data_IF_180486883583
#
_entry.id   IF_180486883583
#
_cell.length_a   1.000
_cell.length_b   1.000
_cell.length_c   1.000
_cell.angle_alpha   90.00
_cell.angle_beta   90.00
_cell.angle_gamma   90.00
#
_symmetry.space_group_name_H-M   'P 1'
#
loop_
_entity.id
_entity.type
_entity.pdbx_description
1 polymer ?
#
# COMPACT_ATOMS: atom_id res chain seq x y z
N UNK A 1 -9.60 -17.39 -12.80
CA UNK A 1 -10.74 -17.18 -11.70
C UNK A 1 -10.23 -16.92 -9.98
N UNK A 2 -9.58 -18.02 -9.58
CA UNK A 2 -8.60 -18.33 -7.97
C UNK A 2 -7.44 -17.35 -7.81
N UNK A 3 -6.50 -17.01 -8.60
CA UNK A 3 -5.82 -16.17 -8.45
C UNK A 3 -6.67 -14.52 -7.74
N UNK A 4 -7.37 -13.92 -8.55
CA UNK A 4 -7.97 -12.81 -8.15
C UNK A 4 -8.45 -12.68 -7.22
N UNK A 5 -9.30 -13.92 -6.19
CA UNK A 5 -10.21 -14.19 -5.19
C UNK A 5 -8.84 -14.05 -4.22
N UNK A 6 -8.03 -14.89 -4.18
CA UNK A 6 -6.98 -14.68 -3.29
C UNK A 6 -6.12 -13.07 -3.06
N UNK A 7 -5.60 -12.80 -4.27
CA UNK A 7 -5.91 -11.48 -4.10
C UNK A 7 -6.02 -10.06 -3.72
N UNK A 8 -7.54 -10.34 -3.96
CA UNK A 8 -8.59 -9.49 -2.98
C UNK A 8 -8.31 -9.72 -1.85
N UNK A 9 -8.54 -11.18 -1.01
CA UNK A 9 -8.86 -11.44 0.55
C UNK A 9 -6.83 -10.94 1.21
N UNK A 10 -6.08 -10.73 -0.05
CA UNK A 10 -4.61 -10.45 0.81
C UNK A 10 -4.95 -9.15 1.09
N UNK A 11 -5.51 -8.12 -0.18
CA UNK A 11 -5.22 -6.86 -0.02
C UNK A 11 -6.67 -6.47 1.21
N UNK A 12 -7.33 -7.20 1.44
CA UNK A 12 -8.28 -7.06 2.64
C UNK A 12 -7.73 -7.67 3.34
N UNK A 13 -7.45 -8.71 4.31
CA UNK A 13 -6.84 -8.70 5.50
C UNK A 13 -5.29 -7.76 5.58
N UNK A 14 -4.65 -7.36 4.57
CA UNK A 14 -3.56 -6.68 4.12
C UNK A 14 -4.03 -5.33 5.16
N UNK A 15 -5.23 -4.24 4.51
CA UNK A 15 -5.59 -3.39 5.02
C UNK A 15 -6.75 -3.46 6.33
N UNK A 16 -7.41 -4.78 6.73
CA UNK A 16 -7.40 -4.73 7.74
C UNK A 16 -6.53 -4.87 8.92
N UNK A 17 -5.00 -5.36 8.85
CA UNK A 17 -3.92 -5.42 9.06
C UNK A 17 -3.35 -4.42 9.86
N UNK A 18 -3.45 -3.02 8.86
CA UNK A 18 -2.96 -1.53 8.66
C UNK A 18 -3.85 -0.73 9.54
N UNK A 19 -5.19 -1.10 9.65
CA UNK A 19 -5.97 -0.70 10.14
C UNK A 19 -5.78 -0.78 11.61
N UNK A 20 -5.60 -2.21 12.19
CA UNK A 20 -5.40 -2.66 13.48
C UNK A 20 -4.48 -2.03 14.36
N UNK A 21 -3.11 -1.92 13.17
CA UNK A 21 -1.84 -1.59 13.64
C UNK A 21 -2.15 0.16 13.85
N UNK A 22 -1.90 0.87 12.79
CA UNK A 22 -2.28 2.13 12.28
C UNK A 22 -3.45 3.26 12.93
N UNK A 23 -4.42 2.35 13.15
CA UNK A 23 -5.34 3.59 13.61
C UNK A 23 -6.03 3.41 15.25
N UNK A 24 -5.46 2.30 16.05
CA UNK A 24 -6.11 1.96 17.36
C UNK A 24 -5.81 2.91 17.90
N UNK A 25 -6.14 3.25 19.35
CA UNK A 25 -5.86 4.18 20.26
C UNK A 25 -4.12 4.11 20.24
N UNK A 26 -3.51 3.31 20.76
CA UNK A 26 -1.47 2.63 21.00
C UNK A 26 -1.39 2.65 20.09
N UNK A 27 -1.72 2.62 18.52
CA UNK A 27 -0.79 2.69 17.99
C UNK A 27 0.36 3.39 17.39
N UNK A 28 1.23 2.88 17.63
CA UNK A 28 2.98 3.22 17.70
C UNK A 28 3.33 2.97 15.75
N UNK A 29 3.99 4.43 15.68
CA UNK A 29 4.68 4.47 14.22
C UNK A 29 5.66 3.71 13.63
N UNK A 30 6.32 2.80 15.04
CA UNK A 30 7.63 1.90 14.12
C UNK A 30 6.32 0.53 13.93
N UNK A 31 5.17 0.13 14.86
CA UNK A 31 4.12 -0.94 14.52
C UNK A 31 3.79 -0.75 13.07
N UNK A 32 3.07 0.83 12.95
CA UNK A 32 2.85 0.80 11.65
C UNK A 32 3.54 0.47 10.26
N UNK A 33 4.72 1.22 10.73
CA UNK A 33 5.95 0.67 9.36
C UNK A 33 5.99 -0.48 9.33
N UNK A 34 6.55 -1.03 10.15
CA UNK A 34 6.17 -2.66 9.80
C UNK A 34 5.10 -3.50 9.21
N UNK A 35 4.07 -2.84 9.44
CA UNK A 35 2.57 -3.46 9.02
C UNK A 35 2.65 -3.15 7.66
N UNK A 36 2.95 -1.87 7.47
CA UNK A 36 3.15 -1.14 5.98
C UNK A 36 3.85 -2.11 4.95
N UNK A 37 4.86 -2.54 5.31
CA UNK A 37 5.92 -2.86 4.37
C UNK A 37 5.45 -4.63 4.33
N UNK A 38 5.35 -5.14 5.91
CA UNK A 38 4.74 -6.44 5.72
C UNK A 38 3.33 -6.67 4.76
N UNK A 39 2.48 -5.57 4.49
CA UNK A 39 1.40 -5.97 3.75
C UNK A 39 1.75 -6.19 2.09
N UNK A 40 2.94 -5.12 1.89
CA UNK A 40 3.16 -5.13 0.45
C UNK A 40 4.26 -6.25 0.56
N UNK A 41 5.08 -7.13 1.58
CA UNK A 41 4.95 -8.18 0.89
C UNK A 41 4.40 -9.12 1.17
N UNK A 42 3.10 -9.10 1.91
CA UNK A 42 2.37 -10.30 1.70
C UNK A 42 1.65 -10.27 0.16
N UNK A 43 1.33 -9.25 -0.50
CA UNK A 43 0.74 -8.84 -1.79
C UNK A 43 1.33 -9.27 -2.55
N UNK A 44 3.03 -9.37 -2.61
CA UNK A 44 3.65 -9.85 -3.58
C UNK A 44 3.43 -11.40 -3.58
N UNK A 45 3.81 -12.05 -2.23
CA UNK A 45 4.24 -13.48 -2.14
C UNK A 45 3.14 -14.18 -3.26
N UNK A 46 1.56 -13.79 -3.39
CA UNK A 46 0.67 -15.08 -4.26
C UNK A 46 1.40 -14.51 -6.03
N UNK A 47 1.77 -13.67 -5.84
CA UNK A 47 2.54 -13.02 -7.53
C UNK A 47 3.90 -13.80 -7.85
N UNK A 48 4.53 -13.98 -6.89
CA UNK A 48 6.15 -14.81 -7.29
C UNK A 48 6.25 -15.42 -8.03
N UNK A 49 5.21 -16.85 -8.03
CA UNK A 49 5.19 -18.16 -8.47
C UNK A 49 5.35 -18.01 -10.30
N UNK A 50 4.38 -16.40 -10.49
CA UNK A 50 4.75 -16.35 -11.91
C UNK A 50 4.94 -15.13 -12.50
N UNK A 51 5.57 -14.58 -11.53
CA UNK A 51 6.87 -13.29 -11.63
C UNK A 51 8.16 -14.00 -12.95
N UNK A 52 7.67 -14.05 -14.09
CA UNK A 52 8.36 -14.65 -15.50
C UNK A 52 9.64 -13.91 -15.53
N UNK A 53 9.50 -12.76 -15.15
CA UNK A 53 10.45 -11.42 -15.75
C UNK A 53 9.83 -10.11 -16.32
N UNK A 54 8.66 -10.42 -17.02
CA UNK A 54 7.83 -9.91 -18.01
C UNK A 54 7.48 -8.43 -17.18
N UNK A 55 7.36 -8.41 -15.70
CA UNK A 55 7.71 -7.08 -14.88
C UNK A 55 5.84 -6.82 -14.23
N UNK A 56 4.85 -7.60 -15.02
CA UNK A 56 3.59 -7.62 -14.65
C UNK A 56 3.06 -8.18 -13.57
N UNK A 57 3.71 -9.17 -12.46
CA UNK A 57 3.15 -9.09 -11.95
C UNK A 57 3.66 -8.17 -10.07
N UNK A 58 4.89 -7.70 -10.71
CA UNK A 58 5.87 -6.89 -9.97
C UNK A 58 4.98 -5.51 -9.76
N UNK A 59 4.72 -5.20 -11.28
CA UNK A 59 3.65 -3.98 -11.59
C UNK A 59 2.67 -4.05 -10.24
N UNK A 60 1.52 -5.14 -10.71
CA UNK A 60 0.86 -5.48 -9.89
C UNK A 60 0.90 -5.01 -8.65
N UNK A 61 2.25 -6.00 -7.67
CA UNK A 61 2.09 -5.94 -6.68
C UNK A 61 2.51 -4.17 -6.33
N UNK A 62 3.33 -3.46 -6.87
CA UNK A 62 3.57 -2.20 -6.92
C UNK A 62 2.42 -1.37 -6.75
N UNK A 63 1.40 -1.54 -7.57
CA UNK A 63 0.09 -0.77 -7.28
C UNK A 63 -0.89 -0.97 -6.42
N UNK A 64 -0.79 -2.71 -5.40
CA UNK A 64 -1.48 -2.58 -4.66
C UNK A 64 -0.47 -1.90 -3.23
N UNK A 65 0.74 -2.34 -3.38
CA UNK A 65 1.29 -1.60 -2.42
C UNK A 65 0.78 -0.01 -1.84
N UNK A 66 1.45 0.57 -3.17
CA UNK A 66 0.74 2.24 -3.72
C UNK A 66 -0.67 2.39 -2.77
N UNK A 67 -1.77 1.25 -3.57
CA UNK A 67 -2.88 1.59 -2.76
C UNK A 67 -3.38 1.49 -1.52
N UNK A 68 -2.28 0.56 -0.75
CA UNK A 68 -2.20 0.03 0.93
C UNK A 68 -2.01 1.67 1.34
N UNK A 69 -0.66 2.61 0.90
CA UNK A 69 -0.01 3.11 1.20
C UNK A 69 -1.15 4.38 1.48
N UNK A 70 -1.64 4.91 0.23
CA UNK A 70 -2.33 5.90 0.49
C UNK A 70 -3.93 5.91 0.77
N UNK A 71 -4.33 4.47 1.14
CA UNK A 71 -4.98 4.15 2.21
C UNK A 71 -4.90 4.24 3.87
N UNK A 72 -3.94 3.96 4.05
CA UNK A 72 -3.02 4.21 5.46
C UNK A 72 -3.21 6.28 5.32
N UNK A 73 -2.51 6.58 4.36
CA UNK A 73 -2.54 8.29 4.70
C UNK A 73 -3.89 8.61 4.74
N UNK A 74 -4.85 8.18 3.71
CA UNK A 74 -6.53 8.40 4.07
C UNK A 74 -6.98 8.70 5.14
N UNK A 75 -6.65 7.64 5.98
CA UNK A 75 -6.92 7.13 7.20
C UNK A 75 -6.36 7.89 8.50
N UNK A 76 -4.78 7.71 8.33
CA UNK A 76 -4.09 8.33 9.00
C UNK A 76 -4.08 10.35 9.03
N UNK A 77 -4.64 10.80 8.07
CA UNK A 77 -4.70 12.14 7.50
C UNK A 77 -6.36 12.60 8.44
N UNK A 78 -6.71 11.55 8.54
CA UNK A 78 -8.58 12.00 9.38
C UNK A 78 -8.25 11.85 11.08
N UNK A 79 -7.76 10.90 11.08
CA UNK A 79 -7.26 10.40 12.85
C UNK A 79 -6.39 10.69 13.41
N UNK A 80 -4.90 10.94 13.27
CA UNK A 80 -4.19 10.46 14.11
C UNK A 80 -2.88 12.30 13.88
N UNK A 81 -3.38 12.98 12.71
CA UNK A 81 -2.84 14.09 11.82
C UNK A 81 -1.70 13.04 11.40
N UNK A 82 -0.81 14.98 10.91
CA UNK A 82 0.32 14.61 9.94
C UNK A 82 1.49 14.46 10.52
N UNK A 83 1.54 14.62 11.94
CA UNK A 83 3.17 14.31 12.79
C UNK A 83 3.33 12.64 13.25
N UNK A 84 2.61 12.22 12.85
CA UNK A 84 2.01 10.89 13.04
C UNK A 84 2.62 10.34 11.63
N UNK A 85 2.50 10.71 10.39
CA UNK A 85 2.22 10.14 9.08
C UNK A 85 3.48 10.37 9.33
N UNK A 86 4.55 11.62 9.95
CA UNK A 86 5.78 11.98 9.33
C UNK A 86 6.86 11.27 10.35
N UNK A 87 6.33 10.61 11.49
CA UNK A 87 6.72 9.42 12.34
C UNK A 87 7.15 8.21 11.76
N UNK A 88 6.31 7.66 11.25
CA UNK A 88 5.40 6.61 10.67
C UNK A 88 6.66 6.71 9.28
N UNK A 89 6.98 7.94 8.43
CA UNK A 89 8.23 7.92 7.59
C UNK A 89 9.18 7.57 8.06
N UNK A 90 9.66 7.99 8.82
CA UNK A 90 11.02 8.16 9.55
C UNK A 90 11.17 6.75 10.00
N UNK A 91 10.22 6.12 10.71
CA UNK A 91 10.79 4.69 10.76
C UNK A 91 10.15 3.52 9.95
N UNK A 92 9.55 3.60 8.48
CA UNK A 92 9.77 3.02 7.14
C UNK A 92 11.36 3.26 6.48
N UNK A 93 11.86 4.40 6.86
CA UNK A 93 13.11 4.52 6.18
C UNK A 93 14.03 3.30 6.78
N UNK A 94 14.31 2.74 7.78
CA UNK A 94 15.00 1.76 8.41
C UNK A 94 14.00 0.29 8.16
N UNK A 95 12.69 0.29 8.08
CA UNK A 95 12.05 -0.96 8.14
C UNK A 95 12.22 -1.12 6.63
N UNK A 96 12.21 -0.55 5.62
CA UNK A 96 11.92 -1.12 4.36
C UNK A 96 13.31 -2.23 4.47
N UNK A 97 14.53 -1.64 4.56
CA UNK A 97 15.75 -2.27 4.52
C UNK A 97 15.73 -3.78 5.37
N UNK A 98 14.98 -4.27 6.14
CA UNK A 98 14.77 -5.21 7.44
C UNK A 98 13.91 -6.53 6.99
N UNK A 99 14.27 -7.41 7.46
CA UNK A 99 13.75 -8.49 7.22
C UNK A 99 12.19 -8.76 8.19
N UNK A 100 12.53 -8.07 9.50
CA UNK A 100 11.37 -8.62 10.43
C UNK A 100 10.12 -8.39 10.05
N UNK A 101 9.66 -7.42 8.87
CA UNK A 101 8.59 -7.22 8.19
C UNK A 101 7.63 -8.37 7.46
N UNK A 102 8.85 -9.49 6.86
CA UNK A 102 8.43 -10.58 6.62
C UNK A 102 7.97 -11.85 7.46
N UNK A 103 8.12 -11.80 8.73
CA UNK A 103 7.87 -12.81 9.46
C UNK A 103 6.12 -12.18 9.57
N UNK A 104 5.91 -10.93 9.90
CA UNK A 104 4.51 -10.23 10.28
C UNK A 104 3.84 -10.19 8.66
N UNK A 105 3.94 -10.57 7.75
CA UNK A 105 3.63 -11.05 6.49
C UNK A 105 3.19 -12.25 6.19
N UNK A 106 3.75 -13.41 7.13
CA UNK A 106 3.38 -14.48 7.27
C UNK A 106 1.66 -14.83 8.19
N UNK A 107 1.66 -13.81 8.99
CA UNK A 107 0.44 -13.61 9.66
C UNK A 107 -1.27 -13.06 8.67
N UNK A 108 -0.46 -12.07 7.80
CA UNK A 108 -1.59 -11.38 7.01
C UNK A 108 -1.84 -12.97 5.82
N UNK A 109 -1.06 -13.47 5.57
CA UNK A 109 -1.10 -14.57 4.83
C UNK A 109 -1.67 -15.92 5.02
N UNK A 110 -1.17 -16.46 6.82
CA UNK A 110 -2.21 -17.43 6.99
C UNK A 110 -4.02 -17.11 7.27
N UNK A 111 -4.15 -16.11 7.61
CA UNK A 111 -5.13 -15.66 7.43
C UNK A 111 -6.06 -15.97 6.36
N UNK A 112 -5.53 -15.89 4.95
CA UNK A 112 -6.01 -15.99 3.56
C UNK A 112 -5.53 -17.49 3.38
N UNK A 113 -4.52 -18.27 3.73
CA UNK A 113 -3.88 -19.57 2.97
C UNK A 113 -2.93 -19.84 4.02
N UNK A 114 -3.12 -20.95 4.79
CA UNK A 114 -1.75 -21.54 5.59
C UNK A 114 -0.33 -21.81 4.80
N UNK A 115 -0.33 -21.90 3.44
CA UNK A 115 0.63 -22.56 2.38
C UNK A 115 1.67 -21.80 2.07
N UNK A 116 1.52 -20.23 1.89
CA UNK A 116 1.89 -19.84 1.46
C UNK A 116 3.49 -18.93 2.14
N UNK A 117 4.95 -19.12 1.79
CA UNK A 117 5.80 -18.35 2.30
C UNK A 117 6.11 -17.05 1.85
N UNK A 118 6.15 -16.18 2.65
CA UNK A 118 6.09 -14.54 2.23
C UNK A 118 7.65 -14.09 1.53
N UNK A 119 7.43 -13.48 0.78
CA UNK A 119 8.24 -13.02 -0.66
C UNK A 119 9.14 -11.04 -0.45
N UNK A 120 9.76 -11.13 -0.52
CA UNK A 120 10.51 -9.64 -0.40
C UNK A 120 10.12 -8.97 -1.78
N UNK A 121 9.40 -8.55 -2.26
CA UNK A 121 9.75 -7.27 -3.56
C UNK A 121 10.03 -6.18 -3.09
N UNK A 122 11.33 -5.28 -3.46
CA UNK A 122 11.94 -4.19 -3.38
C UNK A 122 11.14 -3.00 -3.66
N UNK A 123 10.58 -3.16 -5.22
CA UNK A 123 9.68 -2.32 -5.83
C UNK A 123 8.60 -1.69 -4.84
N UNK A 124 7.91 -3.35 -4.07
CA UNK A 124 6.41 -2.68 -3.65
C UNK A 124 7.08 -1.75 -2.53
N UNK A 125 8.67 -2.40 -1.40
CA UNK A 125 8.67 -1.63 -0.27
C UNK A 125 8.89 -0.29 -0.67
N UNK A 126 9.43 -0.03 -1.50
CA UNK A 126 10.36 1.64 -1.99
C UNK A 126 8.71 2.11 -2.82
N UNK A 127 7.79 1.45 -3.44
CA UNK A 127 6.24 1.94 -3.65
C UNK A 127 5.90 2.43 -2.35
N UNK A 128 5.40 2.11 -1.14
CA UNK A 128 5.31 2.37 -0.27
C UNK A 128 5.85 3.66 0.22
N UNK A 129 7.21 3.45 0.57
CA UNK A 129 8.19 4.41 0.87
C UNK A 129 8.05 5.73 0.15
N UNK A 130 7.69 5.39 -1.35
CA UNK A 130 7.32 6.71 -2.09
C UNK A 130 6.07 7.12 -1.85
N UNK A 131 5.26 6.38 -1.79
CA UNK A 131 3.91 7.51 -1.49
C UNK A 131 3.58 7.79 -0.69
N UNK A 132 4.07 7.63 0.96
CA UNK A 132 4.41 7.93 1.70
C UNK A 132 5.33 9.66 1.78
N UNK A 133 6.03 9.35 1.25
CA UNK A 133 7.24 10.15 1.20
C UNK A 133 6.55 11.66 0.19
N UNK A 134 6.41 11.43 -0.87
CA UNK A 134 5.52 12.26 -1.45
C UNK A 134 4.55 12.88 -1.01
N UNK A 135 3.63 12.05 -0.38
CA UNK A 135 2.35 13.37 0.49
C UNK A 135 3.16 14.01 1.36
N UNK A 136 3.84 13.86 2.09
CA UNK A 136 4.55 14.92 2.82
C UNK A 136 5.38 15.69 2.24
N UNK A 137 6.58 15.45 1.38
CA UNK A 137 7.45 16.35 0.56
C UNK A 137 7.09 16.22 -0.99
N UNK A 138 6.14 17.17 -1.10
CA UNK A 138 5.81 16.81 -3.08
C UNK A 138 6.53 17.15 -3.87
N UNK A 139 7.18 16.39 -5.35
CA UNK A 139 8.15 16.68 -5.95
C UNK A 139 8.10 18.26 -6.71
N UNK A 140 9.38 18.48 -5.95
CA UNK A 140 9.61 19.52 -6.80
C UNK A 140 9.67 19.70 -7.87
N UNK A 141 8.77 20.76 -9.38
CA UNK A 141 9.20 20.60 -10.64
C UNK A 141 10.26 21.03 -10.96
N UNK A 142 10.72 20.26 -11.76
CA UNK A 142 12.25 20.48 -12.02
C UNK A 142 12.54 21.57 -12.98
N UNK A 143 11.12 22.27 -13.36
CA UNK A 143 11.53 23.72 -14.37
C UNK A 143 10.21 24.68 -13.60
N UNK A 144 10.47 25.93 -13.21
CA UNK A 144 9.82 26.50 -12.43
C UNK A 144 8.81 27.13 -13.69
N UNK A 145 7.96 26.26 -14.61
CA UNK A 145 6.98 27.38 -15.58
C UNK A 145 5.76 28.60 -14.71
N UNK A 146 6.28 29.40 -15.36
CA UNK A 146 6.17 30.91 -15.25
C UNK A 146 4.59 31.28 -15.20
N UNK A 147 3.60 30.51 -14.67
CA UNK A 147 2.45 30.26 -13.61
C UNK A 147 1.83 29.66 -13.46
N UNK A 148 2.41 28.90 -12.35
CA UNK A 148 1.43 27.70 -11.83
C UNK A 148 1.46 27.52 -10.04
N UNK A 149 0.45 27.24 -9.80
CA UNK A 149 -0.15 26.88 -8.12
C UNK A 149 0.80 26.26 -7.35
N UNK A 150 0.88 26.79 -6.18
CA UNK A 150 2.54 26.33 -5.66
C UNK A 150 1.84 24.28 -5.55
N UNK A 151 2.90 23.91 -5.48
CA UNK A 151 2.89 22.30 -5.17
C UNK A 151 1.88 22.16 -4.36
N UNK A 152 0.24 21.68 -4.76
CA UNK A 152 -0.56 21.16 -3.90
C UNK A 152 -0.61 19.88 -3.60
N UNK A 153 -0.39 19.70 -1.92
CA UNK A 153 -0.42 18.23 -1.38
C UNK A 153 -0.83 16.72 -2.61
N UNK A 154 -0.77 15.68 -2.72
CA UNK A 154 -1.23 15.06 -3.61
C UNK A 154 -2.86 14.23 -2.82
N UNK A 155 -3.89 14.62 -3.47
CA UNK A 155 -4.64 13.66 -2.32
C UNK A 155 -4.78 12.52 -2.70
N UNK A 156 -4.88 11.83 -1.61
CA UNK A 156 -4.72 10.32 -1.32
C UNK A 156 -6.14 9.37 -2.11
N UNK A 157 -7.21 10.11 -2.34
CA UNK A 157 -8.36 9.41 -2.61
C UNK A 157 -8.31 9.95 -4.35
N UNK A 158 -7.58 10.98 -4.76
CA UNK A 158 -7.49 11.16 -6.15
C UNK A 158 -6.68 9.76 -6.70
N UNK A 159 -5.18 9.49 -5.72
CA UNK A 159 -4.17 8.69 -5.98
C UNK A 159 -4.67 7.22 -6.26
N UNK A 160 -5.92 6.91 -5.07
CA UNK A 160 -6.37 5.59 -4.96
C UNK A 160 -7.54 5.52 -6.33
N UNK A 161 -8.10 6.31 -6.80
CA UNK A 161 -9.07 6.29 -8.01
C UNK A 161 -8.54 6.42 -9.03
N UNK A 162 -6.96 6.94 -9.14
CA UNK A 162 -6.09 6.43 -10.25
C UNK A 162 -5.24 5.27 -10.04
N UNK A 163 -5.24 4.76 -8.93
CA UNK A 163 -4.56 3.42 -9.72
C UNK A 163 -5.93 2.58 -9.29
N UNK A 164 -7.07 2.58 -9.12
CA UNK A 164 -8.05 1.27 -9.42
C UNK A 164 -8.44 1.84 -10.88
N UNK A 165 -8.37 2.98 -11.39
CA UNK A 165 -8.39 3.02 -12.99
C UNK A 165 -7.13 2.21 -14.13
N UNK A 166 -6.18 2.52 -13.29
CA UNK A 166 -4.96 2.00 -14.06
C UNK A 166 -5.26 0.44 -13.95
N UNK A 167 -5.31 0.02 -12.88
CA UNK A 167 -6.23 -1.36 -12.42
C UNK A 167 -6.89 -2.12 -13.52
N UNK A 168 -7.80 -1.50 -13.42
CA UNK A 168 -9.07 -1.48 -14.53
C UNK A 168 -8.69 -1.61 -16.09
N UNK A 169 -8.02 -0.84 -16.34
CA UNK A 169 -7.20 -0.88 -17.83
C UNK A 169 -6.84 -2.66 -17.94
N UNK A 170 -6.02 -2.96 -16.89
CA UNK A 170 -5.42 -4.26 -17.16
C UNK A 170 -6.12 -5.27 -17.06
N UNK A 171 -7.01 -5.35 -15.65
CA UNK A 171 -8.30 -6.70 -15.14
C UNK A 171 -9.06 -5.46 -14.64
N UNK A 172 -9.69 -5.52 -15.06
CA UNK A 172 -11.57 -4.65 -14.79
C UNK A 172 -12.00 -5.70 -13.80
N UNK A 173 -12.10 -7.20 -13.87
CA UNK A 173 -12.57 -7.95 -12.45
C UNK A 173 -12.21 -7.57 -11.66
N UNK A 174 -10.86 -7.63 -11.04
CA UNK A 174 -9.67 -7.52 -10.18
C UNK A 174 -9.90 -5.72 -9.83
N UNK A 175 -10.26 -5.08 -10.43
CA UNK A 175 -10.49 -3.60 -10.05
C UNK A 175 -11.29 -3.37 -9.75
N UNK A 176 -12.79 -4.46 -9.95
CA UNK A 176 -14.15 -4.17 -9.47
C UNK A 176 -14.48 -4.76 -8.09
N UNK A 177 -13.14 -5.80 -7.84
CA UNK A 177 -13.31 -6.79 -6.52
C UNK A 177 -12.87 -5.68 -5.34
N UNK A 178 -11.78 -4.79 -6.08
CA UNK A 178 -10.75 -3.90 -5.03
C UNK A 178 -11.59 -2.49 -4.71
N UNK A 179 -12.43 -1.92 -5.76
CA UNK A 179 -13.04 -0.92 -5.50
C UNK A 179 -14.09 -1.64 -4.53
N UNK A 180 -15.03 -2.68 -4.61
CA UNK A 180 -15.96 -2.83 -3.74
C UNK A 180 -15.09 -3.15 -2.41
N UNK A 181 -14.31 -4.15 -2.16
CA UNK A 181 -13.59 -3.45 -0.54
C UNK A 181 -13.02 -2.24 -0.47
N UNK A 182 -12.91 -1.46 -0.54
CA UNK A 182 -12.25 0.12 -0.36
C UNK A 182 -13.88 1.11 -0.32
N UNK A 183 -14.56 0.57 -0.88
CA UNK A 183 -16.00 1.15 -0.41
C UNK A 183 -16.48 0.67 1.36
N UNK A 184 -16.51 -0.71 1.13
CA UNK A 184 -16.94 -1.33 2.19
C UNK A 184 -16.02 -0.54 3.14
N UNK A 185 -14.73 -0.17 3.19
CA UNK A 185 -13.95 0.32 4.17
C UNK A 185 -14.32 1.96 4.39
N UNK A 186 -15.75 2.34 3.37
CA UNK A 186 -16.07 4.03 3.52
C UNK A 186 -15.21 5.04 3.24
N UNK A 187 -14.09 4.36 1.81
CA UNK A 187 -13.67 4.97 0.72
C UNK A 187 -14.72 5.60 -0.17
N UNK A 188 -14.49 6.74 -0.75
CA UNK A 188 -15.50 7.19 -1.79
C UNK A 188 -14.63 6.90 -3.20
N UNK A 189 -15.04 5.64 -3.65
CA UNK A 189 -14.02 4.94 -4.74
C UNK A 189 -14.87 4.89 -5.80
#
# INVERSE_FOLDING_TARGET
MAWRNIMASILEAALDHIEASCTSGEADAARCAKALVAAADALYTPLKPIDSGLGEARRIATSFASLVANVFIYNAASNKGEEFIKSVMQELKETIKSDEPLEEAKSILEKVSAAMQPARLDDSREAVFNEVRDYLEPPQPAIPRRRRRQPRRPDPLQNIRRLIRELGRRDPLLAKQVARILKARGLPV
#
